data_IF_178036037330
#
_entry.id   IF_178036037330
#
_cell.length_a   1.000
_cell.length_b   1.000
_cell.length_c   1.000
_cell.angle_alpha   90.00
_cell.angle_beta   90.00
_cell.angle_gamma   90.00
#
_symmetry.space_group_name_H-M   'P 1'
#
loop_
_entity.id
_entity.type
_entity.pdbx_description
1 polymer ?
#
# COMPACT_ATOMS: atom_id res chain seq x y z
N UNK A 1 -18.74 -36.05 12.49
CA UNK A 1 -17.35 -36.11 12.98
C UNK A 1 -17.25 -36.40 13.63
N UNK A 2 -16.03 -37.95 14.64
CA UNK A 2 -16.22 -38.27 15.50
C UNK A 2 -15.56 -37.08 16.87
N UNK A 3 -16.29 -36.71 17.39
CA UNK A 3 -16.12 -35.75 18.93
C UNK A 3 -14.79 -35.66 19.51
N UNK A 4 -13.77 -36.17 19.43
CA UNK A 4 -12.08 -36.05 19.37
C UNK A 4 -11.65 -35.30 18.61
N UNK A 5 -12.04 -35.31 17.19
CA UNK A 5 -11.53 -34.40 15.97
C UNK A 5 -11.79 -33.06 15.83
N UNK A 6 -13.50 -32.56 16.62
CA UNK A 6 -13.65 -31.56 16.81
C UNK A 6 -12.99 -30.81 17.58
N UNK A 7 -12.80 -31.73 18.73
CA UNK A 7 -11.42 -30.43 19.46
C UNK A 7 -10.44 -30.02 19.09
N UNK A 8 -9.42 -30.88 18.76
CA UNK A 8 -8.79 -30.54 17.91
C UNK A 8 -9.13 -29.36 16.64
N UNK A 9 -10.00 -29.71 15.77
CA UNK A 9 -9.98 -28.62 14.85
C UNK A 9 -10.25 -27.36 15.65
N UNK A 10 -11.33 -27.16 16.66
CA UNK A 10 -11.91 -25.86 17.47
C UNK A 10 -10.14 -25.52 18.26
N UNK A 11 -9.08 -26.04 18.80
CA UNK A 11 -8.03 -25.51 19.37
C UNK A 11 -6.61 -25.32 18.12
N UNK A 12 -6.93 -25.93 17.38
CA UNK A 12 -6.41 -25.11 16.13
C UNK A 12 -6.23 -24.22 15.20
N UNK A 13 -7.63 -24.08 15.05
CA UNK A 13 -8.31 -23.07 14.61
C UNK A 13 -8.09 -21.45 15.61
N UNK A 14 -8.29 -21.55 16.80
CA UNK A 14 -8.37 -20.42 17.96
C UNK A 14 -6.68 -20.61 17.89
N UNK A 15 -5.63 -21.26 18.06
CA UNK A 15 -4.31 -21.01 18.28
C UNK A 15 -4.04 -20.29 16.17
N UNK A 16 -4.22 -20.49 15.07
CA UNK A 16 -4.13 -20.24 14.40
C UNK A 16 -4.30 -18.69 14.34
N UNK A 17 -5.34 -18.16 14.75
CA UNK A 17 -6.21 -16.81 15.10
C UNK A 17 -5.31 -16.10 16.05
N UNK A 18 -5.13 -16.30 16.97
CA UNK A 18 -4.08 -16.22 17.93
C UNK A 18 -2.92 -15.85 17.51
N UNK A 19 -2.27 -16.32 16.81
CA UNK A 19 -0.63 -16.34 16.27
C UNK A 19 -0.58 -15.14 15.27
N UNK A 20 -2.08 -15.45 13.74
CA UNK A 20 -2.36 -14.19 13.24
C UNK A 20 -2.51 -12.61 13.81
N UNK A 21 -3.16 -12.69 15.10
CA UNK A 21 -3.34 -11.43 15.49
C UNK A 21 -2.45 -10.83 16.30
N UNK A 22 -1.27 -11.95 16.93
CA UNK A 22 0.10 -11.34 17.47
C UNK A 22 1.26 -11.44 16.57
N UNK A 23 1.36 -11.76 15.76
CA UNK A 23 1.88 -11.10 14.42
C UNK A 23 1.86 -10.00 13.26
N UNK A 24 0.35 -9.42 13.92
CA UNK A 24 0.00 -8.13 13.09
C UNK A 24 0.38 -6.82 14.82
N UNK A 25 0.34 -7.30 15.77
CA UNK A 25 0.35 -6.48 16.98
C UNK A 25 2.14 -6.39 16.68
N UNK A 26 2.53 -7.08 17.00
CA UNK A 26 4.59 -7.50 16.96
C UNK A 26 4.62 -6.42 15.98
N UNK A 27 4.56 -6.46 14.61
CA UNK A 27 4.45 -5.93 13.10
C UNK A 27 3.93 -4.68 13.63
N UNK A 28 3.00 -4.20 13.99
CA UNK A 28 2.63 -3.03 14.59
C UNK A 28 3.23 -2.02 15.08
N UNK A 29 3.95 -2.71 16.33
CA UNK A 29 4.70 -2.25 17.23
C UNK A 29 6.40 -2.54 17.05
N UNK A 30 6.70 -2.87 15.95
CA UNK A 30 8.03 -2.48 15.84
C UNK A 30 8.10 -1.17 14.54
N UNK A 31 7.00 -1.07 13.89
CA UNK A 31 6.68 0.21 13.30
C UNK A 31 6.66 1.61 14.21
N UNK A 32 5.96 1.30 15.77
CA UNK A 32 5.96 2.32 16.57
C UNK A 32 7.39 1.94 17.21
N UNK A 33 7.77 1.43 17.38
CA UNK A 33 9.32 1.41 17.89
C UNK A 33 10.34 1.90 17.47
N UNK A 34 10.41 1.54 15.97
CA UNK A 34 11.61 2.03 14.95
C UNK A 34 11.56 3.65 14.41
N UNK A 35 10.12 3.14 13.73
CA UNK A 35 9.42 4.42 12.53
C UNK A 35 9.53 5.75 13.65
N UNK A 36 8.72 5.81 14.63
CA UNK A 36 8.06 7.21 15.14
C UNK A 36 9.15 7.11 16.41
N UNK A 37 9.08 6.08 17.32
CA UNK A 37 10.43 6.11 18.48
C UNK A 37 11.22 6.25 18.35
N UNK A 38 12.13 6.20 17.77
CA UNK A 38 13.90 6.22 17.56
C UNK A 38 13.95 7.32 16.89
N UNK A 39 13.16 8.23 15.75
CA UNK A 39 13.25 9.41 15.42
C UNK A 39 12.96 10.23 16.27
N UNK A 40 12.08 10.42 17.23
CA UNK A 40 12.11 11.32 18.27
C UNK A 40 13.00 10.90 19.52
N UNK A 41 13.57 9.93 19.94
CA UNK A 41 14.81 9.63 20.85
C UNK A 41 15.79 8.85 20.20
N UNK A 42 16.55 9.63 19.34
CA UNK A 42 17.50 8.55 18.72
C UNK A 42 18.34 7.78 20.13
N UNK A 43 18.40 8.14 20.92
CA UNK A 43 19.23 7.47 22.10
C UNK A 43 18.75 6.51 23.11
N UNK A 44 17.64 5.89 22.14
CA UNK A 44 16.67 5.21 23.51
C UNK A 44 17.73 3.59 23.77
N UNK A 45 17.41 3.74 25.01
CA UNK A 45 18.16 2.13 25.43
C UNK A 45 17.23 0.83 24.44
N UNK A 46 17.67 -0.48 24.57
CA UNK A 46 16.80 -1.54 24.50
C UNK A 46 16.17 -1.41 25.68
N UNK A 47 16.16 -1.60 26.53
CA UNK A 47 15.07 -1.83 27.43
C UNK A 47 13.79 -0.89 27.12
N UNK A 48 13.65 0.62 26.91
CA UNK A 48 12.87 1.29 26.65
C UNK A 48 12.10 0.69 25.02
N UNK A 49 12.83 0.46 24.32
CA UNK A 49 11.88 0.04 22.79
C UNK A 49 11.36 -1.38 23.59
N UNK A 50 11.41 -2.34 24.00
CA UNK A 50 11.02 -3.25 24.52
C UNK A 50 9.91 -2.89 25.31
N UNK A 51 9.90 -1.92 26.17
CA UNK A 51 9.01 -1.41 26.92
C UNK A 51 7.83 -0.68 26.41
N UNK A 52 8.18 0.16 25.23
CA UNK A 52 7.03 0.85 24.29
C UNK A 52 6.53 0.13 23.80
N UNK A 53 7.29 -0.96 22.89
CA UNK A 53 6.89 -2.05 22.23
C UNK A 53 5.85 -3.12 22.63
N UNK A 54 5.57 -3.15 23.85
CA UNK A 54 4.84 -4.28 24.75
C UNK A 54 3.80 -3.16 25.33
N UNK A 55 4.00 -1.78 25.35
CA UNK A 55 2.86 -1.22 25.73
C UNK A 55 1.96 -0.95 24.17
N UNK A 56 2.68 -0.66 23.18
CA UNK A 56 1.82 -0.37 21.76
C UNK A 56 0.90 -1.21 20.94
N UNK A 57 1.46 -2.96 22.04
CA UNK A 57 0.22 -3.68 21.99
C UNK A 57 -1.00 -4.13 22.68
N UNK A 58 -0.45 -3.20 24.09
CA UNK A 58 -2.13 -3.11 24.45
C UNK A 58 -2.77 -1.72 23.90
N UNK A 59 -1.68 -0.89 23.79
CA UNK A 59 -2.98 0.16 22.52
C UNK A 59 -3.51 -0.31 21.56
N UNK A 60 -2.71 -1.08 20.76
CA UNK A 60 -3.55 -1.84 19.71
C UNK A 60 -4.60 -2.45 20.24
N UNK A 61 -4.75 -3.35 20.91
CA UNK A 61 -5.42 -4.13 21.53
C UNK A 61 -6.59 -3.78 22.26
N UNK A 62 -6.40 -2.26 22.93
CA UNK A 62 -7.80 -1.38 23.36
C UNK A 62 -8.53 -0.51 21.95
N UNK A 63 -7.55 0.09 21.03
CA UNK A 63 -8.49 0.33 19.77
C UNK A 63 -9.31 -1.26 18.78
N UNK A 64 -8.18 -2.00 19.17
CA UNK A 64 -8.91 -2.94 18.14
C UNK A 64 -10.43 -2.70 18.82
N UNK A 65 -10.88 -3.39 20.13
CA UNK A 65 -12.14 -3.21 20.91
C UNK A 65 -12.74 -2.07 20.53
N UNK A 66 -12.63 -1.21 20.48
CA UNK A 66 -12.45 0.22 20.42
C UNK A 66 -13.91 0.52 18.94
N UNK A 67 -13.39 -0.83 17.81
CA UNK A 67 -13.57 -0.23 16.07
C UNK A 67 -14.73 -1.28 15.54
N UNK A 68 -15.00 -2.53 16.67
CA UNK A 68 -15.87 -3.63 16.90
C UNK A 68 -17.22 -2.40 16.67
N UNK A 69 -17.73 -1.46 17.24
CA UNK A 69 -19.36 -0.84 16.65
C UNK A 69 -19.16 -0.31 15.62
N UNK A 70 -18.11 0.17 14.41
CA UNK A 70 -18.27 0.67 13.46
C UNK A 70 -18.56 -0.64 12.45
N UNK A 71 -17.90 -1.55 12.58
CA UNK A 71 -17.91 -2.42 11.64
C UNK A 71 -19.51 -3.15 11.43
N UNK A 72 -20.39 -3.00 12.35
CA UNK A 72 -21.92 -3.94 12.37
C UNK A 72 -22.75 -3.14 11.32
N UNK A 73 -22.33 -2.26 10.53
CA UNK A 73 -23.21 -1.57 9.87
C UNK A 73 -23.19 -1.94 8.29
N UNK A 74 -22.05 -2.78 7.86
CA UNK A 74 -22.01 -2.78 6.00
C UNK A 74 -22.77 -4.46 5.92
N UNK A 75 -22.68 -4.67 4.80
CA UNK A 75 -23.34 -5.80 3.82
C UNK A 75 -22.69 -7.34 4.48
N UNK A 76 -21.03 -7.18 4.93
CA UNK A 76 -20.23 -8.33 5.15
C UNK A 76 -18.96 -7.88 5.67
N UNK A 77 -18.86 -8.35 6.56
CA UNK A 77 -17.41 -8.36 7.37
C UNK A 77 -16.31 -8.45 6.58
N UNK A 78 -16.07 -9.74 5.75
CA UNK A 78 -14.89 -9.20 4.68
C UNK A 78 -14.84 -8.29 3.79
N UNK A 79 -15.71 -8.20 3.10
CA UNK A 79 -15.94 -7.09 2.09
C UNK A 79 -15.24 -5.66 2.58
N UNK A 80 -15.82 -5.42 3.78
CA UNK A 80 -16.08 -3.93 4.86
C UNK A 80 -13.58 -3.20 4.75
N UNK A 81 -13.62 -4.93 4.99
CA UNK A 81 -12.23 -4.70 5.62
C UNK A 81 -11.31 -4.98 4.45
N UNK A 82 -11.41 -5.64 3.24
CA UNK A 82 -11.06 -5.51 1.97
C UNK A 82 -10.93 -4.18 0.97
N UNK A 83 -12.33 -3.66 1.13
CA UNK A 83 -12.38 -1.95 1.08
C UNK A 83 -11.87 -0.87 1.66
N UNK A 84 -11.24 -1.26 3.11
CA UNK A 84 -10.73 -0.07 3.77
C UNK A 84 -9.05 -0.69 3.32
N UNK A 85 -8.77 -1.63 3.22
CA UNK A 85 -7.58 -1.66 2.41
C UNK A 85 -6.89 -1.44 0.90
N UNK A 86 -8.26 -1.60 0.40
CA UNK A 86 -7.75 -1.43 -1.28
C UNK A 86 -7.90 0.50 -1.33
N UNK A 87 -8.20 0.82 -0.25
CA UNK A 87 -7.77 2.57 -0.43
C UNK A 87 -6.71 3.15 0.68
N UNK A 88 -6.05 2.15 1.37
CA UNK A 88 -4.91 2.36 1.62
C UNK A 88 -3.62 2.02 1.09
N UNK A 89 -3.67 0.84 0.38
CA UNK A 89 -2.86 -0.06 -0.29
C UNK A 89 -2.01 0.44 -2.01
N UNK A 90 -2.75 0.93 -2.43
CA UNK A 90 -2.19 1.28 -3.76
C UNK A 90 -1.03 2.04 -3.78
N UNK A 91 -1.43 3.51 -3.17
CA UNK A 91 -0.46 4.75 -2.97
C UNK A 91 0.88 4.05 -2.20
N UNK A 92 0.97 2.90 -1.20
CA UNK A 92 2.22 2.84 -0.63
C UNK A 92 2.94 1.57 -1.74
N UNK A 93 1.89 0.72 -2.32
CA UNK A 93 2.75 0.28 -2.94
C UNK A 93 3.31 0.47 -4.72
N UNK A 94 2.54 1.43 -4.76
CA UNK A 94 3.13 1.83 -6.14
C UNK A 94 4.55 2.57 -5.97
N UNK A 95 4.54 3.43 -4.95
CA UNK A 95 5.80 4.07 -4.31
C UNK A 95 7.12 3.38 -4.31
N UNK A 96 6.82 2.14 -3.63
CA UNK A 96 7.82 1.24 -3.44
C UNK A 96 7.60 0.66 -4.84
N UNK A 97 7.22 -0.07 -5.65
CA UNK A 97 7.34 -0.40 -6.67
C UNK A 97 8.27 0.25 -7.57
N UNK A 98 8.02 1.88 -7.98
CA UNK A 98 8.87 2.98 -8.16
C UNK A 98 10.00 3.27 -8.02
N UNK A 99 10.17 3.17 -6.34
CA UNK A 99 11.43 3.59 -5.77
C UNK A 99 12.46 2.04 -6.20
N UNK A 100 12.12 1.30 -6.44
CA UNK A 100 13.27 -0.11 -6.68
C UNK A 100 13.53 -0.08 -7.66
N UNK A 101 12.21 -0.38 -8.96
CA UNK A 101 12.60 0.05 -10.36
C UNK A 101 12.28 1.17 -11.00
N UNK A 102 12.73 2.09 -10.87
CA UNK A 102 12.42 3.32 -11.24
C UNK A 102 13.75 4.35 -10.56
N UNK A 103 15.18 4.56 -10.96
CA UNK A 103 16.48 5.15 -10.61
C UNK A 103 16.17 6.64 -10.01
N UNK A 104 15.37 7.62 -11.19
CA UNK A 104 15.16 8.68 -10.90
C UNK A 104 14.19 8.97 -10.03
N UNK A 105 13.41 7.87 -8.92
CA UNK A 105 12.16 7.70 -8.38
C UNK A 105 13.25 8.67 -7.00
N UNK A 106 12.25 10.20 -6.70
CA UNK A 106 12.73 11.10 -5.65
C UNK A 106 11.74 11.34 -3.99
N UNK A 107 12.80 11.18 -3.14
CA UNK A 107 11.81 11.14 -1.57
C UNK A 107 10.49 12.18 -2.03
N UNK A 108 11.16 13.30 -2.99
CA UNK A 108 9.84 14.36 -2.75
C UNK A 108 8.81 13.82 -3.36
N UNK A 109 9.18 13.08 -4.67
CA UNK A 109 7.50 12.37 -5.58
C UNK A 109 7.34 10.93 -4.98
N UNK A 110 7.98 10.74 -4.24
CA UNK A 110 7.26 9.10 -3.21
C UNK A 110 6.92 9.85 -2.47
N UNK A 111 6.80 11.22 -1.04
CA UNK A 111 6.22 11.55 -0.66
C UNK A 111 4.90 12.48 -0.85
N UNK A 112 4.90 13.30 -1.92
CA UNK A 112 3.85 13.71 -3.02
C UNK A 112 2.82 12.94 -3.26
N UNK A 113 2.96 11.58 -3.83
CA UNK A 113 2.09 10.31 -3.91
C UNK A 113 1.78 9.99 -3.28
N UNK A 114 2.36 9.82 -1.73
CA UNK A 114 2.08 8.88 -0.46
C UNK A 114 0.41 10.01 -0.31
N UNK A 115 0.70 11.19 0.28
CA UNK A 115 -0.12 12.50 0.47
C UNK A 115 -1.20 12.59 -0.14
N UNK A 116 -1.06 12.69 -1.59
CA UNK A 116 -2.15 12.31 -2.49
C UNK A 116 -3.27 11.59 -2.77
N UNK A 117 -2.27 10.59 -2.79
CA UNK A 117 -3.19 9.20 -3.06
C UNK A 117 -3.98 8.76 -1.49
N UNK A 118 -3.19 9.04 -0.73
CA UNK A 118 -4.00 9.22 1.08
C UNK A 118 -5.14 10.32 1.03
N UNK A 119 -4.87 11.54 0.78
CA UNK A 119 -5.94 12.29 1.02
C UNK A 119 -7.17 11.94 -0.16
N UNK A 120 -6.60 11.37 -1.11
CA UNK A 120 -7.90 10.71 -1.82
C UNK A 120 -8.62 9.26 -2.25
N UNK A 121 -7.92 8.54 -1.30
CA UNK A 121 -8.55 7.57 -0.32
C UNK A 121 -8.98 7.98 0.63
N UNK A 122 -8.19 8.74 1.67
CA UNK A 122 -9.33 9.23 3.28
C UNK A 122 -11.03 9.87 2.60
N UNK A 123 -10.63 11.15 1.62
CA UNK A 123 -12.14 11.82 0.97
C UNK A 123 -13.10 10.62 0.61
N UNK A 124 -12.70 9.72 -0.33
CA UNK A 124 -13.83 8.40 -0.33
C UNK A 124 -13.99 7.79 0.96
N UNK A 125 -12.92 6.98 1.71
CA UNK A 125 -13.77 6.69 2.95
C UNK A 125 -14.44 7.44 3.92
N UNK A 126 -14.51 8.80 3.90
CA UNK A 126 -15.63 10.02 4.07
C UNK A 126 -16.58 10.09 3.66
N UNK A 127 -16.94 10.43 2.21
CA UNK A 127 -17.69 10.04 1.51
C UNK A 127 -18.40 8.49 1.83
N UNK A 128 -17.95 7.56 1.75
CA UNK A 128 -18.66 6.30 1.97
C UNK A 128 -19.31 5.98 3.63
N UNK A 129 -19.12 7.21 4.13
CA UNK A 129 -19.37 7.09 5.54
C UNK A 129 -20.42 7.67 5.69
N UNK A 130 -20.75 8.50 4.83
CA UNK A 130 -21.63 10.38 5.01
C UNK A 130 -22.62 10.08 4.18
N UNK A 131 -22.13 9.27 3.07
CA UNK A 131 -23.17 8.74 1.68
C UNK A 131 -25.22 8.20 2.04
N UNK A 132 -25.90 8.81 2.25
CA UNK A 132 -27.18 8.94 2.77
C UNK A 132 -27.98 8.27 1.62
N UNK A 133 -28.74 7.34 1.26
CA UNK A 133 -28.79 6.82 -0.04
C UNK A 133 -29.75 7.59 -0.85
N UNK A 134 -30.32 9.12 -0.11
CA UNK A 134 -31.05 10.24 -0.50
C UNK A 134 -30.04 10.94 -1.80
N UNK A 135 -28.70 10.77 -2.09
CA UNK A 135 -27.97 11.89 -2.81
C UNK A 135 -27.51 11.10 -3.92
N UNK A 136 -28.44 10.32 -4.58
CA UNK A 136 -28.25 9.93 -6.07
C UNK A 136 -28.75 10.53 -7.01
N UNK A 137 -27.61 11.63 -7.84
CA UNK A 137 -27.32 12.29 -8.90
C UNK A 137 -27.46 13.77 -8.60
N UNK A 138 -26.70 13.91 -7.18
CA UNK A 138 -26.96 15.34 -6.85
C UNK A 138 -25.72 15.92 -7.40
N UNK A 139 -24.83 15.12 -8.38
CA UNK A 139 -23.25 15.12 -8.33
C UNK A 139 -22.66 15.80 -9.53
N UNK A 140 -21.73 16.14 -10.67
CA UNK A 140 -21.49 16.44 -11.58
C UNK A 140 -21.11 15.25 -12.00
N UNK A 141 -21.59 14.70 -13.31
CA UNK A 141 -21.54 13.53 -13.73
C UNK A 141 -19.62 12.69 -13.28
N UNK A 142 -18.65 13.85 -13.28
CA UNK A 142 -17.48 12.96 -13.16
C UNK A 142 -17.55 12.37 -11.61
N UNK A 143 -17.92 13.35 -10.62
CA UNK A 143 -17.99 13.02 -9.73
C UNK A 143 -18.98 12.13 -9.04
N UNK A 144 -20.19 11.89 -9.59
CA UNK A 144 -20.69 10.60 -9.56
C UNK A 144 -20.50 9.82 -10.12
N UNK A 145 -19.70 9.20 -11.17
CA UNK A 145 -18.82 8.01 -11.41
C UNK A 145 -17.78 8.01 -10.57
N UNK A 146 -16.91 8.60 -9.90
CA UNK A 146 -16.18 8.59 -8.88
C UNK A 146 -16.57 8.04 -7.95
N UNK A 147 -17.62 8.28 -7.27
CA UNK A 147 -18.28 8.33 -6.01
C UNK A 147 -19.21 7.55 -5.65
N UNK A 148 -19.69 6.56 -7.34
CA UNK A 148 -20.51 5.53 -7.08
C UNK A 148 -19.88 4.18 -7.94
N UNK A 149 -18.45 4.15 -8.05
CA UNK A 149 -17.58 2.96 -8.71
C UNK A 149 -16.91 1.94 -7.66
N UNK A 150 -17.45 0.58 -8.14
CA UNK A 150 -16.99 -0.26 -7.09
C UNK A 150 -15.66 0.01 -6.76
N UNK A 151 -15.40 -0.77 -5.21
CA UNK A 151 -13.75 0.23 -4.49
C UNK A 151 -12.78 -0.64 -5.17
N UNK A 152 -12.83 -1.81 -5.39
CA UNK A 152 -11.86 -2.41 -6.56
C UNK A 152 -11.46 -1.40 -7.66
N UNK A 153 -12.26 -0.84 -8.63
CA UNK A 153 -11.86 -0.02 -9.62
C UNK A 153 -11.21 1.48 -8.89
N UNK A 154 -12.09 1.89 -7.88
CA UNK A 154 -11.45 3.14 -7.26
C UNK A 154 -9.68 2.83 -6.47
N UNK A 155 -9.52 2.08 -6.54
CA UNK A 155 -8.02 1.62 -5.98
C UNK A 155 -7.21 1.44 -7.35
N UNK A 156 -7.67 0.97 -8.49
CA UNK A 156 -6.83 1.04 -10.08
C UNK A 156 -6.76 2.57 -10.20
N UNK A 157 -7.32 3.32 -9.78
CA UNK A 157 -7.39 4.65 -9.79
C UNK A 157 -6.63 5.67 -9.30
N UNK A 158 -6.42 5.09 -7.57
CA UNK A 158 -5.69 5.90 -6.79
C UNK A 158 -4.10 5.06 -7.24
N UNK A 159 -4.24 4.35 -7.74
CA UNK A 159 -2.46 3.40 -8.26
C UNK A 159 -2.33 4.12 -9.30
N UNK A 160 -3.08 4.62 -10.78
CA UNK A 160 -2.67 4.81 -11.06
C UNK A 160 -2.36 6.53 -11.21
N UNK A 161 -3.32 7.61 -10.12
CA UNK A 161 -2.96 8.62 -9.97
C UNK A 161 -1.56 9.25 -8.82
N UNK A 162 -1.63 7.81 -8.30
CA UNK A 162 -0.26 8.24 -7.44
C UNK A 162 0.70 7.87 -8.08
N UNK A 163 0.54 6.44 -8.97
CA UNK A 163 2.31 6.40 -10.64
C UNK A 163 1.98 8.24 -10.95
N UNK A 164 1.41 8.67 -11.19
CA UNK A 164 1.72 9.85 -12.41
C UNK A 164 1.83 11.13 -11.16
N UNK A 165 1.70 11.30 -10.22
CA UNK A 165 1.65 12.25 -9.55
C UNK A 165 3.39 12.25 -8.57
N UNK A 166 3.99 10.28 -8.76
CA UNK A 166 5.17 10.00 -8.06
C UNK A 166 6.08 10.33 -9.19
N UNK A 167 5.61 10.23 -10.29
CA UNK A 167 6.81 10.11 -11.85
C UNK A 167 6.59 11.86 -12.38
N UNK A 168 5.46 12.55 -12.11
CA UNK A 168 5.88 14.12 -12.51
C UNK A 168 6.66 15.12 -11.41
N UNK A 169 5.79 14.73 -10.08
CA UNK A 169 6.73 15.05 -8.79
C UNK A 169 8.18 15.00 -8.72
N UNK A 170 8.52 13.58 -9.42
CA UNK A 170 10.03 13.35 -9.12
C UNK A 170 11.05 13.90 -10.31
N UNK A 171 9.88 14.08 -11.88
CA UNK A 171 11.01 14.52 -13.17
C UNK A 171 10.53 16.04 -13.03
N UNK A 172 10.07 16.43 -12.08
CA UNK A 172 10.03 18.68 -11.73
C UNK A 172 10.64 18.52 -10.66
N UNK A 173 11.11 17.90 -10.00
CA UNK A 173 12.42 17.98 -8.75
C UNK A 173 13.45 17.03 -8.38
N UNK A 174 13.94 16.73 -10.46
CA UNK A 174 14.99 15.98 -10.40
C UNK A 174 16.52 17.04 -10.08
N UNK A 175 16.81 17.12 -8.38
CA UNK A 175 18.41 17.31 -8.56
C UNK A 175 18.56 15.98 -8.73
N UNK A 176 19.90 16.17 -9.62
CA UNK A 176 20.36 15.27 -10.16
C UNK A 176 21.62 14.64 -9.08
N UNK A 177 21.53 14.78 -8.04
CA UNK A 177 22.61 13.84 -6.79
C UNK A 177 21.98 12.12 -7.00
N UNK A 178 22.77 11.45 -7.84
CA UNK A 178 22.64 10.12 -7.96
C UNK A 178 22.61 9.82 -5.99
N UNK A 179 21.72 8.47 -6.25
CA UNK A 179 21.03 8.12 -4.95
C UNK A 179 22.37 7.28 -4.06
N UNK A 180 22.53 7.71 -2.95
CA UNK A 180 23.61 7.23 -1.75
C UNK A 180 23.63 5.96 -2.58
N UNK A 181 25.15 5.48 -2.59
CA UNK A 181 26.12 4.25 -3.04
C UNK A 181 25.18 3.16 -2.09
N UNK A 182 24.75 3.56 -1.13
CA UNK A 182 24.43 2.42 -0.03
C UNK A 182 22.72 1.83 -0.61
N UNK A 183 22.01 2.86 -1.46
CA UNK A 183 20.75 2.46 -1.76
C UNK A 183 20.85 1.81 -2.99
N UNK A 184 21.71 2.04 -3.58
CA UNK A 184 21.99 1.47 -4.82
C UNK A 184 22.29 0.19 -5.02
N UNK A 185 22.44 -0.49 -3.82
CA UNK A 185 22.93 -1.76 -3.64
C UNK A 185 21.69 -2.70 -4.21
N UNK A 186 20.88 -2.26 -3.10
CA UNK A 186 19.52 -2.63 -3.15
C UNK A 186 18.48 -2.30 -4.33
N UNK A 187 18.78 -1.58 -5.44
CA UNK A 187 17.96 -1.27 -6.66
C UNK A 187 18.23 -2.40 -7.33
N UNK A 188 17.64 -2.17 -8.58
CA UNK A 188 17.86 -2.87 -9.52
C UNK A 188 18.39 -2.63 -10.92
N UNK A 189 19.41 -3.02 -10.83
CA UNK A 189 20.36 -3.10 -12.14
C UNK A 189 20.23 -3.41 -13.54
N UNK A 190 19.30 -2.71 -13.66
CA UNK A 190 18.51 -3.14 -15.42
C UNK A 190 20.32 -2.90 -16.21
N UNK A 191 21.34 -2.87 -15.92
CA UNK A 191 22.38 -2.95 -16.72
C UNK A 191 22.68 -4.73 -16.40
N UNK A 192 22.93 -4.84 -15.64
CA UNK A 192 23.22 -6.39 -14.60
C UNK A 192 22.12 -7.29 -15.52
N UNK A 193 20.88 -7.03 -15.25
CA UNK A 193 19.60 -7.97 -15.79
C UNK A 193 19.65 -7.56 -16.79
N UNK A 194 19.98 -7.08 -17.80
CA UNK A 194 19.60 -6.88 -19.69
C UNK A 194 21.03 -7.28 -20.23
N UNK A 195 21.91 -7.64 -19.43
CA UNK A 195 23.45 -8.15 -19.72
C UNK A 195 23.49 -7.21 -21.40
N UNK A 196 23.84 -6.27 -21.09
CA UNK A 196 23.70 -4.84 -22.34
C UNK A 196 25.31 -4.85 -22.30
N UNK A 197 25.76 -5.67 -22.63
CA UNK A 197 27.59 -5.32 -23.49
C UNK A 197 27.39 -4.11 -24.68
N UNK A 198 27.51 -2.87 -23.57
CA UNK A 198 28.11 -1.27 -23.77
C UNK A 198 28.41 -0.60 -25.50
N UNK A 199 29.08 -1.79 -25.65
CA UNK A 199 29.92 -1.92 -26.58
C UNK A 199 29.38 -2.04 -28.35
N UNK A 200 28.66 -2.78 -28.38
CA UNK A 200 27.97 -3.08 -29.25
C UNK A 200 26.30 -2.46 -29.88
N UNK A 201 25.95 -1.25 -28.75
CA UNK A 201 24.27 -1.01 -29.39
C UNK A 201 24.47 0.44 -29.13
N UNK A 202 24.86 1.02 -30.59
CA UNK A 202 24.19 2.74 -30.40
C UNK A 202 22.30 2.13 -29.77
N UNK A 203 22.41 3.38 -29.49
CA UNK A 203 20.79 3.31 -29.20
C UNK A 203 19.24 2.53 -29.38
N UNK A 204 19.53 1.45 -29.16
CA UNK A 204 18.56 1.00 -29.69
C UNK A 204 16.98 1.59 -28.80
N UNK A 205 15.96 1.97 -29.90
CA UNK A 205 14.52 2.25 -29.30
C UNK A 205 13.86 1.20 -28.64
N UNK A 206 14.46 -0.16 -28.82
CA UNK A 206 13.76 -1.49 -28.52
C UNK A 206 14.19 -1.28 -26.41
N UNK A 207 15.08 -0.74 -26.11
CA UNK A 207 15.45 -0.69 -24.66
C UNK A 207 14.08 0.19 -24.39
N UNK A 208 13.75 1.25 -24.27
CA UNK A 208 12.47 2.17 -24.04
C UNK A 208 11.38 1.05 -24.08
N UNK A 209 11.32 0.28 -25.34
CA UNK A 209 9.77 -0.31 -25.92
C UNK A 209 9.91 -1.85 -24.88
N UNK A 210 11.13 -1.99 -24.10
CA UNK A 210 11.14 -2.64 -23.05
C UNK A 210 10.66 -2.89 -21.46
N UNK A 211 11.05 -0.99 -20.87
CA UNK A 211 10.57 -0.69 -19.59
C UNK A 211 8.97 0.00 -20.16
N UNK A 212 8.95 0.54 -21.80
CA UNK A 212 7.48 0.59 -21.51
C UNK A 212 6.23 -1.01 -21.68
N UNK A 213 7.20 -1.80 -21.95
CA UNK A 213 6.67 -3.22 -21.74
C UNK A 213 6.40 -3.66 -20.89
N UNK A 214 7.36 -3.56 -19.76
CA UNK A 214 6.80 -4.10 -18.35
C UNK A 214 5.60 -3.10 -17.79
N UNK A 215 5.60 -1.77 -17.96
CA UNK A 215 5.11 -0.58 -17.91
C UNK A 215 3.28 -1.38 -18.51
N UNK A 216 3.50 -1.72 -19.28
CA UNK A 216 2.07 -2.29 -19.99
C UNK A 216 2.00 -3.85 -20.06
N UNK A 217 3.07 -4.20 -19.28
CA UNK A 217 2.28 -5.84 -18.58
C UNK A 217 2.44 -5.93 -17.03
N UNK A 218 2.60 -4.78 -16.53
CA UNK A 218 2.09 -4.23 -14.98
C UNK A 218 0.59 -3.79 -14.92
N UNK A 219 0.15 -3.04 -16.59
CA UNK A 219 -1.20 -2.58 -16.56
C UNK A 219 -1.93 -3.27 -17.09
N UNK A 220 -1.53 -4.65 -18.09
CA UNK A 220 -1.99 -5.77 -18.67
C UNK A 220 -2.30 -6.65 -17.32
N UNK A 221 -1.77 -7.06 -16.15
CA UNK A 221 -2.03 -7.89 -15.13
C UNK A 221 -3.23 -6.80 -14.44
N UNK A 222 -2.72 -5.46 -13.91
CA UNK A 222 -3.89 -4.79 -13.51
C UNK A 222 -5.08 -4.79 -14.27
N UNK A 223 -5.24 -4.44 -15.81
CA UNK A 223 -6.47 -5.13 -16.28
C UNK A 223 -7.28 -6.41 -16.55
N UNK A 224 -6.33 -7.28 -16.39
CA UNK A 224 -6.34 -8.81 -16.07
C UNK A 224 -7.26 -8.95 -14.69
N UNK A 225 -6.79 -8.33 -13.87
CA UNK A 225 -7.56 -8.72 -12.54
C UNK A 225 -8.81 -7.85 -12.35
N UNK A 226 -9.12 -6.40 -13.68
CA UNK A 226 -10.54 -6.13 -13.62
C UNK A 226 -11.16 -6.99 -14.46
N UNK A 227 -10.91 -8.11 -15.34
CA UNK A 227 -11.75 -9.07 -16.03
C UNK A 227 -12.15 -10.16 -15.54
N UNK A 228 -11.19 -10.51 -14.76
CA UNK A 228 -11.85 -11.72 -13.98
C UNK A 228 -12.53 -11.67 -12.62
N UNK A 229 -13.01 -10.60 -12.25
CA UNK A 229 -13.69 -10.01 -10.82
C UNK A 229 -15.00 -9.34 -11.49
N UNK A 230 -15.15 -9.11 -13.12
CA UNK A 230 -16.49 -8.52 -13.28
C UNK A 230 -17.65 -9.76 -13.58
#
# INVERSE_FOLDING_TARGET
>A
MPHGIIGLMISSIITAMMSSLASVFAAGSSVVTNDIYLQFRPNASTKQLVWVGRMSIVVFAVLSFCWIPIMRNGTGLYEQIVEIQSYLTPPIGIVLVLGVTWQPANVYGAFSAMVIGGLLGFSRLVFVTIKDDSMDGALPGFLNTFFYMNFQHFALLLWVTAMIVCVVVSLLTQDKSLPPEDVRKYMIHWDKVLKLDVTEVAKPTWVNVLVAGSGIAALAITFSMGIYFA
#
